data_IF_633103729486
#
_entry.id   IF_633103729486
#
_cell.length_a   1.000
_cell.length_b   1.000
_cell.length_c   1.000
_cell.angle_alpha   90.00
_cell.angle_beta   90.00
_cell.angle_gamma   90.00
#
_symmetry.space_group_name_H-M   'P 1'
#
loop_
_entity.id
_entity.type
_entity.pdbx_description
1 polymer ?
#
# COMPACT_ATOMS: atom_id res chain seq x y z
N UNK A 1 2.24 72.44 -12.53
CA UNK A 1 0.65 72.28 -12.98
C UNK A 1 0.62 71.26 -12.41
N UNK A 2 -1.24 71.56 -12.07
CA UNK A 2 -2.01 70.31 -11.75
C UNK A 2 -1.82 68.92 -10.97
N UNK A 3 -2.23 69.21 -9.99
CA UNK A 3 -3.05 67.69 -8.91
C UNK A 3 -3.71 66.26 -9.44
N UNK A 4 -3.11 65.84 -8.46
CA UNK A 4 -4.12 64.25 -7.65
C UNK A 4 -5.01 64.24 -8.77
N UNK A 5 -5.27 62.72 -9.10
CA UNK A 5 -6.57 61.54 -8.60
C UNK A 5 -5.54 60.43 -8.11
N UNK A 6 -6.49 59.56 -7.24
CA UNK A 6 -6.12 58.38 -6.56
C UNK A 6 -7.10 57.36 -7.23
N UNK A 7 -6.71 56.39 -7.40
CA UNK A 7 -7.47 54.89 -7.29
C UNK A 7 -6.71 53.67 -7.36
N UNK A 8 -6.65 53.10 -5.58
CA UNK A 8 -7.32 51.36 -5.22
C UNK A 8 -6.42 50.35 -5.39
N UNK A 9 -5.57 49.74 -5.31
CA UNK A 9 -5.67 48.15 -5.02
C UNK A 9 -6.55 47.40 -5.40
N UNK A 10 -5.84 46.76 -5.73
CA UNK A 10 -6.54 45.46 -6.63
C UNK A 10 -5.66 43.98 -6.83
N UNK A 11 -5.75 42.94 -5.58
CA UNK A 11 -4.81 41.81 -5.73
C UNK A 11 -6.06 41.22 -6.72
N UNK A 12 -5.59 40.38 -7.87
CA UNK A 12 -6.31 39.50 -8.60
C UNK A 12 -5.31 38.15 -8.95
N UNK A 13 -5.85 37.06 -7.90
CA UNK A 13 -5.04 35.97 -8.43
C UNK A 13 -6.05 35.26 -9.44
N UNK A 14 -4.54 34.62 -10.47
CA UNK A 14 -4.65 34.11 -11.25
C UNK A 14 -5.20 32.66 -10.80
N UNK A 15 -6.57 31.77 -11.58
CA UNK A 15 -7.03 30.60 -11.13
C UNK A 15 -5.86 30.02 -11.89
N UNK A 16 -5.17 28.93 -11.18
CA UNK A 16 -4.54 27.31 -12.07
C UNK A 16 -5.88 26.67 -12.54
N UNK A 17 -6.02 27.02 -13.26
CA UNK A 17 -7.15 25.64 -14.12
C UNK A 17 -6.42 24.70 -14.12
N UNK A 18 -6.85 23.49 -13.04
CA UNK A 18 -6.93 22.14 -13.05
C UNK A 18 -8.15 21.86 -13.66
N UNK A 19 -7.97 21.61 -15.01
CA UNK A 19 -8.84 20.23 -15.64
C UNK A 19 -9.74 19.10 -15.03
N UNK A 20 -9.75 19.06 -13.41
CA UNK A 20 -10.49 17.79 -13.49
C UNK A 20 -11.66 17.41 -14.04
N UNK A 21 -12.16 16.95 -14.94
CA UNK A 21 -13.60 16.53 -16.10
C UNK A 21 -13.81 15.24 -14.96
N UNK A 22 -13.98 15.06 -13.67
CA UNK A 22 -14.97 13.95 -13.26
C UNK A 22 -16.22 14.87 -13.31
N UNK A 23 -16.56 14.66 -14.07
CA UNK A 23 -18.36 14.23 -14.66
C UNK A 23 -19.07 13.60 -13.33
N UNK A 24 -18.96 14.09 -12.21
CA UNK A 24 -20.11 12.85 -11.22
C UNK A 24 -21.83 13.15 -11.68
N UNK A 25 -22.01 11.73 -12.27
CA UNK A 25 -23.00 11.71 -12.66
C UNK A 25 -23.96 11.56 -11.87
N UNK A 26 -25.39 12.33 -12.04
CA UNK A 26 -26.52 12.53 -10.83
C UNK A 26 -26.72 10.58 -10.76
N UNK A 27 -26.76 10.67 -9.69
CA UNK A 27 -27.41 9.20 -8.77
C UNK A 27 -28.78 9.29 -8.99
N UNK A 28 -29.47 8.87 -10.28
CA UNK A 28 -30.51 8.68 -10.55
C UNK A 28 -30.96 7.31 -10.00
N UNK A 29 -31.89 7.43 -9.00
CA UNK A 29 -32.17 6.05 -8.63
C UNK A 29 -33.15 5.69 -9.49
N UNK A 30 -32.85 4.49 -10.46
CA UNK A 30 -34.15 3.96 -11.17
C UNK A 30 -34.48 2.63 -10.14
N UNK A 31 -35.91 3.32 -9.41
CA UNK A 31 -36.40 1.91 -9.05
C UNK A 31 -37.35 1.35 -9.96
N UNK A 32 -36.88 0.74 -10.89
CA UNK A 32 -37.63 0.26 -11.99
C UNK A 32 -37.36 -1.23 -11.12
N UNK A 33 -38.74 -1.95 -11.00
CA UNK A 33 -39.24 -3.25 -11.07
C UNK A 33 -38.94 -4.04 -12.41
N UNK A 34 -38.17 -5.16 -12.83
CA UNK A 34 -37.78 -5.98 -13.26
C UNK A 34 -36.68 -5.50 -14.34
N UNK A 35 -35.52 -5.50 -13.72
CA UNK A 35 -34.95 -5.91 -14.87
C UNK A 35 -33.70 -7.55 -14.41
N UNK A 36 -34.38 -8.60 -15.11
CA UNK A 36 -33.73 -9.69 -14.58
C UNK A 36 -32.27 -10.01 -15.22
N UNK A 37 -31.34 -9.59 -15.05
CA UNK A 37 -29.86 -9.21 -15.22
C UNK A 37 -29.23 -10.69 -14.96
N UNK A 38 -29.31 -12.12 -15.38
CA UNK A 38 -28.56 -13.02 -14.96
C UNK A 38 -27.15 -13.30 -14.75
N UNK A 39 -26.87 -11.86 -15.88
CA UNK A 39 -25.24 -12.26 -15.82
C UNK A 39 -24.39 -12.16 -14.78
N UNK A 40 -24.77 -11.96 -13.45
CA UNK A 40 -23.30 -11.80 -12.59
C UNK A 40 -23.79 -12.02 -10.93
N UNK A 41 -22.65 -12.77 -10.85
CA UNK A 41 -22.71 -13.41 -9.47
C UNK A 41 -22.89 -12.54 -8.34
N UNK A 42 -22.08 -11.51 -8.21
CA UNK A 42 -22.43 -10.07 -7.12
C UNK A 42 -22.61 -8.74 -7.83
N UNK A 43 -23.55 -7.98 -7.62
CA UNK A 43 -23.88 -6.12 -7.90
C UNK A 43 -23.91 -5.83 -6.75
N UNK A 44 -22.25 -5.36 -6.28
CA UNK A 44 -22.03 -4.41 -5.75
C UNK A 44 -22.86 -2.92 -5.83
N UNK A 45 -23.44 -2.32 -4.74
CA UNK A 45 -23.72 -0.46 -5.18
C UNK A 45 -22.04 -0.06 -4.85
N UNK A 46 -21.44 0.12 -4.45
CA UNK A 46 -20.37 0.52 -4.27
C UNK A 46 -19.28 -0.03 -5.13
N UNK A 47 -18.74 0.99 -6.32
CA UNK A 47 -17.50 0.62 -7.07
C UNK A 47 -16.67 -0.29 -6.43
N UNK A 48 -15.69 -1.56 -6.98
CA UNK A 48 -15.09 -2.04 -6.78
C UNK A 48 -14.05 -1.18 -5.99
N UNK A 49 -13.21 -0.25 -6.81
CA UNK A 49 -11.95 0.17 -6.26
C UNK A 49 -12.61 1.49 -5.69
N UNK A 50 -13.40 2.10 -5.61
CA UNK A 50 -13.82 3.41 -4.93
C UNK A 50 -12.77 3.79 -3.93
N UNK A 51 -12.34 2.95 -2.75
CA UNK A 51 -11.39 3.37 -2.06
C UNK A 51 -9.99 3.26 -1.84
N UNK A 52 -9.91 2.57 -3.21
CA UNK A 52 -8.02 2.54 -3.79
C UNK A 52 -7.47 4.14 -3.34
N UNK A 53 -8.37 5.20 -4.02
CA UNK A 53 -7.38 6.37 -3.75
C UNK A 53 -7.32 7.34 -2.58
N UNK A 54 -8.31 6.21 -1.37
CA UNK A 54 -8.36 6.98 -0.09
C UNK A 54 -7.27 5.84 0.69
N UNK A 55 -6.82 5.23 0.93
CA UNK A 55 -6.11 4.15 1.22
C UNK A 55 -5.34 4.87 2.23
N UNK A 56 -4.36 4.51 3.08
CA UNK A 56 -3.72 5.21 3.98
C UNK A 56 -2.48 4.00 3.50
N UNK A 57 -1.40 5.47 3.71
CA UNK A 57 -0.06 4.96 3.53
C UNK A 57 0.90 4.27 4.29
N UNK A 58 1.24 2.95 3.76
CA UNK A 58 1.83 1.99 4.62
C UNK A 58 3.22 2.76 5.70
N UNK A 59 3.02 3.20 7.20
CA UNK A 59 4.19 3.70 8.35
C UNK A 59 5.63 2.69 7.91
N UNK A 60 6.68 3.52 7.36
CA UNK A 60 7.97 3.08 8.06
C UNK A 60 8.17 3.21 9.31
N UNK A 61 8.43 1.67 10.03
CA UNK A 61 8.90 2.06 11.58
C UNK A 61 10.30 2.77 11.65
N UNK A 62 10.09 3.10 13.14
CA UNK A 62 11.33 3.56 13.61
C UNK A 62 12.38 2.67 13.87
N UNK A 63 13.86 2.75 13.82
CA UNK A 63 14.98 2.16 13.48
C UNK A 63 15.14 1.39 14.73
N UNK A 64 14.62 2.23 15.56
CA UNK A 64 15.29 1.80 17.11
C UNK A 64 14.08 0.52 17.75
N UNK A 65 12.60 0.97 17.28
CA UNK A 65 11.82 0.11 17.53
C UNK A 65 11.65 -1.30 16.70
N UNK A 66 12.25 -1.18 15.65
CA UNK A 66 13.08 -2.66 14.45
C UNK A 66 13.91 -3.04 15.32
N UNK A 67 15.27 -3.10 15.71
CA UNK A 67 16.18 -3.35 16.25
C UNK A 67 15.87 -3.77 17.61
N UNK A 68 15.12 -3.31 18.25
CA UNK A 68 14.71 -3.79 19.19
C UNK A 68 13.99 -5.61 19.21
N UNK A 69 12.70 -5.46 18.58
CA UNK A 69 11.59 -6.05 17.93
C UNK A 69 12.25 -7.12 17.14
N UNK A 70 13.85 -7.49 16.40
CA UNK A 70 14.19 -8.07 16.24
C UNK A 70 15.53 -9.19 17.03
N UNK A 71 15.88 -8.21 17.89
CA UNK A 71 16.61 -8.92 19.20
C UNK A 71 15.56 -9.53 19.89
N UNK A 72 13.91 -9.49 20.38
CA UNK A 72 13.22 -9.93 20.78
C UNK A 72 12.81 -11.30 20.26
N UNK A 73 12.72 -11.30 18.76
CA UNK A 73 12.59 -12.63 17.78
C UNK A 73 14.08 -13.82 18.43
N UNK A 74 14.90 -12.89 18.18
CA UNK A 74 15.51 -13.90 18.28
C UNK A 74 16.56 -14.55 19.34
N UNK A 75 16.35 -13.75 20.82
CA UNK A 75 16.35 -14.56 21.97
C UNK A 75 15.37 -15.76 22.15
N UNK A 76 14.44 -16.05 21.33
CA UNK A 76 13.74 -17.12 21.34
C UNK A 76 14.60 -18.30 20.65
N UNK A 77 15.15 -18.42 19.73
CA UNK A 77 16.26 -19.48 18.52
C UNK A 77 17.55 -19.35 18.86
N UNK A 78 18.09 -18.16 19.06
CA UNK A 78 19.46 -18.55 19.34
C UNK A 78 20.11 -18.78 20.65
N UNK A 79 20.94 -19.51 20.68
CA UNK A 79 22.33 -19.66 21.84
C UNK A 79 22.46 -18.41 22.52
N UNK A 80 22.60 -18.14 24.28
CA UNK A 80 22.96 -17.04 24.80
C UNK A 80 24.65 -16.97 24.40
N UNK A 81 25.21 -17.16 23.76
CA UNK A 81 26.64 -17.03 23.23
C UNK A 81 26.06 -15.65 21.60
N UNK A 82 25.20 -16.78 20.96
CA UNK A 82 24.86 -16.43 19.51
C UNK A 82 24.04 -14.82 19.66
N UNK A 83 23.04 -14.82 20.82
CA UNK A 83 22.52 -13.88 21.25
C UNK A 83 23.22 -12.46 21.22
N UNK A 84 24.46 -12.86 22.41
CA UNK A 84 24.96 -11.58 22.93
C UNK A 84 25.88 -11.06 21.69
N UNK A 85 26.15 -11.84 20.71
CA UNK A 85 27.07 -11.33 18.86
C UNK A 85 25.83 -10.65 18.55
N UNK A 86 24.69 -11.41 18.13
CA UNK A 86 23.91 -10.72 17.46
C UNK A 86 23.42 -9.15 18.20
N UNK A 87 23.36 -9.09 19.56
CA UNK A 87 22.80 -7.68 19.79
C UNK A 87 24.04 -6.84 20.04
N UNK A 88 25.27 -6.85 19.73
CA UNK A 88 26.09 -6.21 19.33
C UNK A 88 26.03 -5.60 18.19
N UNK A 89 26.43 -6.91 16.40
CA UNK A 89 26.22 -6.27 15.81
C UNK A 89 25.18 -5.66 15.43
N UNK A 90 23.70 -5.51 15.83
CA UNK A 90 22.53 -4.61 15.73
C UNK A 90 23.02 -3.42 16.69
N UNK A 91 23.31 -3.58 17.51
CA UNK A 91 23.67 -2.10 18.39
C UNK A 91 24.79 -0.86 17.65
N UNK A 92 25.69 -1.89 16.79
CA UNK A 92 26.75 -1.62 15.93
C UNK A 92 25.72 -1.12 14.76
N UNK A 93 25.14 -1.59 13.59
CA UNK A 93 24.41 -0.94 13.17
C UNK A 93 23.02 -0.03 13.43
N UNK A 94 22.81 0.01 14.65
CA UNK A 94 21.81 1.10 14.79
C UNK A 94 22.86 2.39 15.05
N UNK A 95 23.86 2.38 15.49
CA UNK A 95 24.76 3.66 15.66
C UNK A 95 25.85 4.14 14.07
N UNK A 96 25.78 3.14 13.46
CA UNK A 96 26.91 3.51 11.92
C UNK A 96 26.03 3.90 11.12
N UNK A 97 25.34 2.23 10.60
CA UNK A 97 25.08 2.22 9.10
C UNK A 97 23.46 2.25 8.87
N UNK A 98 22.64 1.88 9.75
CA UNK A 98 21.36 2.24 10.02
C UNK A 98 20.82 3.50 9.68
N UNK A 99 21.13 4.51 10.49
CA UNK A 99 20.57 5.86 10.12
C UNK A 99 20.82 6.25 8.91
N UNK A 100 21.51 6.24 7.82
CA UNK A 100 22.06 6.21 6.99
C UNK A 100 20.63 5.87 5.88
N UNK A 101 20.75 4.25 6.12
CA UNK A 101 19.94 3.47 5.26
C UNK A 101 18.29 3.76 5.63
N UNK A 102 18.24 4.37 6.65
CA UNK A 102 16.70 4.32 7.28
C UNK A 102 16.08 5.82 6.55
N UNK A 103 17.42 6.65 6.64
CA UNK A 103 16.76 8.02 5.82
C UNK A 103 16.40 7.87 4.32
N UNK A 104 17.62 7.00 3.82
CA UNK A 104 16.98 6.54 2.66
C UNK A 104 16.24 6.58 2.25
N UNK A 105 15.55 5.29 3.20
CA UNK A 105 14.09 4.70 2.94
C UNK A 105 13.36 5.66 3.22
N UNK A 106 13.41 6.42 3.54
CA UNK A 106 12.41 7.49 4.04
C UNK A 106 11.92 8.64 3.18
N UNK A 107 13.46 8.87 2.19
CA UNK A 107 13.54 9.34 1.08
C UNK A 107 12.73 8.90 -0.21
N UNK A 108 13.07 7.94 -0.16
CA UNK A 108 12.36 6.96 -1.14
C UNK A 108 10.82 6.86 -1.27
N UNK A 109 10.41 6.41 0.05
CA UNK A 109 8.71 6.64 0.20
C UNK A 109 8.18 7.86 -0.16
N UNK A 110 9.07 8.98 0.17
CA UNK A 110 8.80 10.19 0.40
C UNK A 110 8.76 10.65 -1.16
N UNK A 111 9.25 10.06 -2.01
CA UNK A 111 9.24 10.50 -3.22
C UNK A 111 8.16 9.19 -4.21
N UNK A 112 7.93 8.70 -3.55
CA UNK A 112 6.94 7.17 -4.39
C UNK A 112 5.37 7.15 -3.24
N UNK A 113 4.62 8.29 -3.21
CA UNK A 113 3.53 8.36 -2.49
C UNK A 113 2.93 7.72 -3.23
N UNK A 114 2.69 7.31 -4.56
CA UNK A 114 1.29 6.73 -5.34
C UNK A 114 1.73 5.33 -5.16
N UNK A 115 2.54 4.32 -3.93
CA UNK A 115 3.09 3.17 -3.31
C UNK A 115 3.55 2.83 -2.10
N UNK A 116 3.55 1.85 -1.53
CA UNK A 116 4.12 1.38 -0.30
C UNK A 116 5.94 1.21 -0.79
N UNK A 117 6.68 1.40 0.23
CA UNK A 117 8.15 1.07 0.19
C UNK A 117 8.62 -0.61 -0.16
N UNK A 118 7.71 -1.28 0.52
CA UNK A 118 7.94 -2.46 0.37
C UNK A 118 7.52 -3.34 -0.83
N UNK A 119 6.31 -2.59 -1.97
CA UNK A 119 5.72 -3.25 -2.65
C UNK A 119 6.78 -3.85 -3.85
N UNK A 120 7.52 -3.21 -4.48
CA UNK A 120 8.22 -3.45 -5.47
C UNK A 120 9.48 -4.54 -4.79
N UNK A 121 10.30 -4.53 -3.85
CA UNK A 121 11.42 -5.26 -3.42
C UNK A 121 10.87 -6.78 -3.08
N UNK A 122 9.57 -6.46 -2.56
CA UNK A 122 8.85 -8.19 -1.92
C UNK A 122 8.51 -8.56 -3.42
N UNK A 123 7.88 -8.01 -4.78
CA UNK A 123 7.66 -8.12 -6.12
C UNK A 123 9.01 -8.89 -6.90
N UNK A 124 10.29 -8.39 -6.43
CA UNK A 124 11.86 -8.27 -7.14
C UNK A 124 11.80 -9.77 -6.33
N UNK A 125 11.94 -10.31 -5.09
CA UNK A 125 11.89 -11.36 -4.13
C UNK A 125 11.50 -12.72 -4.98
N UNK A 126 10.29 -12.52 -5.29
CA UNK A 126 9.97 -13.59 -5.95
C UNK A 126 10.45 -13.83 -7.26
N UNK A 127 10.65 -12.23 -8.31
CA UNK A 127 10.84 -12.74 -9.26
C UNK A 127 12.24 -13.27 -10.01
N UNK A 128 12.91 -12.74 -8.33
CA UNK A 128 15.08 -13.32 -9.19
C UNK A 128 14.72 -14.49 -8.36
N UNK A 129 13.90 -15.31 -7.77
CA UNK A 129 14.10 -16.77 -7.15
C UNK A 129 13.89 -17.39 -8.21
N UNK A 130 15.01 -18.47 -8.65
CA UNK A 130 15.48 -19.30 -9.79
C UNK A 130 15.24 -20.61 -9.12
N UNK A 131 14.29 -21.35 -8.05
CA UNK A 131 14.05 -22.28 -7.42
C UNK A 131 12.19 -22.38 -8.57
N UNK A 132 12.28 -23.80 -8.56
CA UNK A 132 10.82 -23.92 -8.94
C UNK A 132 9.43 -23.51 -8.36
N UNK A 133 8.69 -22.95 -8.82
CA UNK A 133 7.59 -22.72 -8.18
C UNK A 133 6.66 -23.53 -8.11
N UNK A 134 7.01 -24.61 -8.25
CA UNK A 134 6.05 -25.70 -8.44
C UNK A 134 5.71 -26.13 -6.81
N UNK A 135 6.72 -26.37 -5.85
CA UNK A 135 6.88 -26.31 -4.09
C UNK A 135 7.51 -25.03 -3.56
N UNK A 136 8.09 -24.34 -3.80
CA UNK A 136 8.61 -23.15 -3.26
C UNK A 136 7.57 -21.98 -2.93
N UNK A 137 6.90 -21.84 -3.68
CA UNK A 137 5.82 -20.94 -3.89
C UNK A 137 4.71 -20.77 -4.03
N UNK A 138 4.17 -21.96 -5.35
CA UNK A 138 2.59 -22.01 -5.37
C UNK A 138 1.68 -23.08 -4.22
N UNK A 139 0.58 -22.25 -3.19
CA UNK A 139 0.00 -22.77 -2.85
C UNK A 139 -0.96 -23.22 -3.46
N UNK A 140 -2.08 -24.53 -2.69
CA UNK A 140 -3.25 -24.93 -3.74
C UNK A 140 -3.73 -24.56 -2.50
N UNK A 141 -5.51 -24.49 -3.05
CA UNK A 141 -6.89 -24.62 -1.70
C UNK A 141 -7.54 -25.40 -2.66
N UNK A 142 -8.14 -26.65 -1.96
CA UNK A 142 -8.58 -27.23 -2.33
C UNK A 142 -11.12 -26.59 -1.65
N UNK A 143 -11.21 -27.39 -3.00
CA UNK A 143 -13.11 -26.31 -2.15
C UNK A 143 -13.87 -27.58 -1.37
N UNK A 144 -14.70 -27.79 -0.85
CA UNK A 144 -15.87 -28.33 -0.52
C UNK A 144 -15.96 -29.19 -1.44
N UNK A 145 -15.98 -30.51 -1.35
CA UNK A 145 -17.68 -31.09 -2.81
C UNK A 145 -18.51 -30.35 -2.49
N UNK A 146 -19.37 -30.10 -3.68
CA UNK A 146 -20.76 -29.65 -3.99
C UNK A 146 -21.47 -30.72 -2.85
N UNK A 147 -22.40 -30.26 -2.14
CA UNK A 147 -23.83 -30.97 -1.79
C UNK A 147 -24.60 -32.54 -2.24
N UNK A 148 -24.39 -31.43 -3.80
CA UNK A 148 -25.26 -32.62 -4.55
C UNK A 148 -23.94 -33.10 -5.18
N UNK A 149 -24.11 -34.71 -4.99
CA UNK A 149 -23.01 -35.72 -5.61
C UNK A 149 -23.07 -35.65 -7.41
N UNK A 150 -24.27 -35.42 -8.05
CA UNK A 150 -24.33 -35.38 -9.57
C UNK A 150 -23.55 -34.45 -9.44
N UNK A 151 -22.90 -33.44 -9.15
CA UNK A 151 -22.29 -32.24 -9.34
C UNK A 151 -20.51 -31.99 -9.09
N UNK A 152 -20.24 -33.25 -8.78
CA UNK A 152 -18.96 -33.49 -8.49
C UNK A 152 -18.16 -34.25 -9.67
N UNK A 153 -19.33 -34.83 -10.30
CA UNK A 153 -18.34 -35.19 -11.29
C UNK A 153 -18.03 -34.62 -12.89
N UNK A 154 -17.71 -33.41 -12.39
CA UNK A 154 -17.76 -32.86 -13.85
C UNK A 154 -16.26 -32.67 -14.29
#
# INVERSE_FOLDING_TARGET
MATFLTCTRGRVLKPFLFQTNWAYAPFSRCLSSNCSNEKYIQRSIVPTYHFQPSLPRLPIPKLEDTCRRYLDAQKVILSPEEYENTKRLVENFKQYEGPELQKELISKDKQNKHTSYISEPWTDLYLKDRRSVMLNHNPFIVFHQDPNEANNHQ
#
